data_IF_850393116544
#
_entry.id   IF_850393116544
#
_cell.length_a   1.000
_cell.length_b   1.000
_cell.length_c   1.000
_cell.angle_alpha   90.00
_cell.angle_beta   90.00
_cell.angle_gamma   90.00
#
_symmetry.space_group_name_H-M   'P 1'
#
loop_
_entity.id
_entity.type
_entity.pdbx_description
1 polymer ?
#
# COMPACT_ATOMS: atom_id res chain seq x y z
N UNK A 1 4.99 16.14 -4.67
CA UNK A 1 4.20 14.98 -4.26
C UNK A 1 4.09 13.89 -5.26
N UNK A 2 4.10 12.62 -5.07
CA UNK A 2 4.32 11.82 -5.64
C UNK A 2 2.70 11.06 -6.16
N UNK A 3 2.79 10.20 -7.13
CA UNK A 3 1.50 9.60 -7.48
C UNK A 3 1.86 7.87 -7.93
N UNK A 4 1.32 7.12 -7.08
CA UNK A 4 1.44 5.76 -7.17
C UNK A 4 0.78 4.48 -7.52
N UNK A 5 0.77 3.42 -8.71
CA UNK A 5 -0.47 2.58 -8.47
C UNK A 5 -0.08 1.90 -7.17
N UNK A 6 -1.46 1.13 -6.40
CA UNK A 6 -1.39 -0.39 -5.57
C UNK A 6 -0.62 -1.64 -6.56
N UNK A 7 -0.39 -1.95 -5.73
CA UNK A 7 0.94 -3.03 -5.61
C UNK A 7 -0.15 -4.30 -6.56
N UNK A 8 -1.45 -4.15 -5.91
CA UNK A 8 -2.66 -5.36 -6.74
C UNK A 8 -3.33 -4.85 -7.91
N UNK A 9 -3.42 -3.75 -7.92
CA UNK A 9 -4.16 -3.09 -9.26
C UNK A 9 -3.99 -1.87 -9.68
N UNK A 10 -4.71 -1.43 -10.47
CA UNK A 10 -4.40 -0.07 -11.53
C UNK A 10 -4.60 1.36 -10.79
N UNK A 11 -5.73 1.11 -8.94
CA UNK A 11 -5.69 2.28 -8.61
C UNK A 11 -4.67 3.17 -8.46
N UNK A 12 -5.02 4.46 -8.34
CA UNK A 12 -3.48 5.28 -7.95
C UNK A 12 -3.75 6.21 -6.70
N UNK A 13 -3.08 5.99 -5.97
CA UNK A 13 -3.19 7.26 -4.88
C UNK A 13 -1.83 8.46 -4.54
N UNK A 14 -2.04 9.26 -3.90
CA UNK A 14 -1.41 10.55 -4.11
C UNK A 14 -1.00 10.47 -2.63
N UNK A 15 0.45 11.23 -2.65
CA UNK A 15 0.97 11.81 -1.34
C UNK A 15 1.97 12.45 -1.49
N UNK A 16 2.35 13.67 -0.22
CA UNK A 16 3.52 14.05 -0.13
C UNK A 16 4.50 13.45 0.13
N UNK A 17 4.51 12.64 1.48
CA UNK A 17 5.08 12.01 2.04
C UNK A 17 4.86 10.00 1.59
N UNK A 18 5.40 9.52 2.54
CA UNK A 18 5.19 7.87 2.51
C UNK A 18 4.06 7.68 3.12
N UNK A 19 3.77 8.43 4.46
CA UNK A 19 3.03 8.79 5.49
C UNK A 19 1.58 8.78 4.77
N UNK A 20 1.55 9.87 4.47
CA UNK A 20 0.37 10.47 3.20
C UNK A 20 -0.09 10.18 2.51
N UNK A 21 0.76 9.34 1.74
CA UNK A 21 0.31 8.39 0.50
C UNK A 21 -0.28 6.89 0.89
N UNK A 22 0.42 6.29 2.23
CA UNK A 22 -0.27 4.99 2.96
C UNK A 22 -1.70 5.66 3.60
N UNK A 23 -1.70 6.62 3.87
CA UNK A 23 -3.20 6.91 4.51
C UNK A 23 -4.14 7.40 3.52
N UNK A 24 -3.67 7.76 1.76
CA UNK A 24 -4.78 7.71 1.41
C UNK A 24 -4.92 5.86 0.16
N UNK A 25 -3.70 5.58 0.55
CA UNK A 25 -3.76 4.10 -0.32
C UNK A 25 -4.71 2.81 0.40
N UNK A 26 -4.64 3.07 1.99
CA UNK A 26 -5.61 2.07 3.08
C UNK A 26 -6.78 1.96 2.56
N UNK A 27 -7.30 3.29 2.80
CA UNK A 27 -8.88 2.90 2.27
C UNK A 27 -9.56 2.26 1.16
N UNK A 28 -8.50 2.21 -0.08
CA UNK A 28 -9.06 1.64 -1.07
C UNK A 28 -8.18 0.01 -0.17
N UNK A 29 -7.49 -0.23 -0.18
CA UNK A 29 -7.06 -1.44 0.09
C UNK A 29 -8.39 -2.47 1.50
N UNK A 30 -8.70 -1.66 2.35
CA UNK A 30 -9.58 -1.84 3.18
C UNK A 30 -11.29 -2.19 2.34
N UNK A 31 -11.23 -1.66 1.15
CA UNK A 31 -12.18 -1.64 0.27
C UNK A 31 -12.81 -2.76 -0.52
N UNK A 32 -11.28 -2.47 -1.35
CA UNK A 32 -11.54 -3.06 -2.69
C UNK A 32 -10.58 -4.48 -2.46
N UNK A 33 -9.47 -4.57 -1.55
CA UNK A 33 -8.94 -5.66 -1.04
C UNK A 33 -8.23 -6.01 0.05
N UNK A 34 -10.09 -5.99 0.99
CA UNK A 34 -10.20 -6.88 1.96
C UNK A 34 -10.00 -8.01 2.22
N UNK A 35 -9.84 -9.01 0.97
CA UNK A 35 -9.11 -10.26 1.51
C UNK A 35 -8.07 -10.46 1.37
N UNK A 36 -6.73 -9.32 0.84
CA UNK A 36 -5.50 -9.03 0.98
C UNK A 36 -5.66 -8.37 2.73
N UNK A 37 -6.14 -7.63 3.33
CA UNK A 37 -5.75 -7.41 4.45
C UNK A 37 -6.53 -8.02 5.44
N UNK A 38 -7.08 -8.71 5.11
CA UNK A 38 -7.85 -10.55 6.35
C UNK A 38 -7.51 -11.74 5.97
N UNK A 39 -6.64 -12.45 5.61
CA UNK A 39 -6.17 -13.07 4.68
C UNK A 39 -5.32 -13.91 5.99
N UNK A 40 -5.83 -14.96 6.96
CA UNK A 40 -5.40 -15.27 7.98
C UNK A 40 -3.88 -16.36 7.89
N UNK A 41 -3.67 -16.30 6.25
CA UNK A 41 -2.27 -17.04 6.19
C UNK A 41 -1.32 -15.93 5.96
N UNK A 42 -1.29 -14.71 5.99
CA UNK A 42 -0.49 -13.58 6.57
C UNK A 42 0.06 -13.25 7.53
N UNK A 43 1.98 -13.66 7.80
CA UNK A 43 1.70 -13.49 9.39
C UNK A 43 2.46 -11.47 9.23
N UNK A 44 2.98 -11.12 10.85
CA UNK A 44 3.46 -10.14 10.87
C UNK A 44 4.34 -9.46 9.63
N UNK A 45 5.53 -10.68 9.47
CA UNK A 45 6.13 -10.57 8.80
C UNK A 45 5.94 -10.48 7.73
N UNK A 46 5.22 -10.93 6.81
CA UNK A 46 4.68 -10.05 5.41
C UNK A 46 3.87 -8.97 5.39
N UNK A 47 3.47 -8.48 6.48
CA UNK A 47 2.71 -7.23 6.99
C UNK A 47 3.84 -6.23 7.02
N UNK A 48 5.15 -6.35 7.40
CA UNK A 48 6.30 -5.65 7.90
C UNK A 48 7.16 -5.44 6.57
N UNK A 49 6.95 -6.18 5.06
CA UNK A 49 7.46 -6.73 4.24
C UNK A 49 6.66 -5.72 3.60
N UNK A 50 5.69 -5.99 3.07
CA UNK A 50 4.64 -4.87 2.55
C UNK A 50 5.05 -3.66 2.95
N UNK A 51 4.90 -3.16 3.86
CA UNK A 51 5.65 -1.68 3.90
C UNK A 51 7.02 -1.51 3.24
N UNK A 52 7.65 -2.41 3.63
CA UNK A 52 8.96 -2.06 3.27
C UNK A 52 9.40 -1.67 1.39
N UNK A 53 8.15 -2.66 1.30
CA UNK A 53 8.12 -2.71 -0.24
C UNK A 53 7.60 -1.66 -1.08
N UNK A 54 6.28 -0.93 -0.81
CA UNK A 54 5.78 -0.12 -0.69
C UNK A 54 6.65 1.50 -0.54
N UNK A 55 7.43 1.56 0.58
CA UNK A 55 8.30 2.34 0.91
C UNK A 55 9.35 2.70 -0.20
N UNK A 56 10.15 1.21 -0.60
CA UNK A 56 10.56 1.60 -1.76
C UNK A 56 10.16 1.97 -2.86
N UNK A 57 9.28 1.46 -3.24
CA UNK A 57 8.24 1.77 -4.72
C UNK A 57 7.96 3.15 -4.58
N UNK A 58 7.63 3.83 -3.55
CA UNK A 58 7.61 4.88 -3.07
C UNK A 58 8.66 6.12 -3.41
N UNK A 59 9.67 5.76 -3.07
CA UNK A 59 11.15 6.44 -2.79
C UNK A 59 11.21 6.53 -4.54
N UNK A 60 11.04 5.35 -5.40
CA UNK A 60 12.14 4.93 -6.70
C UNK A 60 11.11 5.80 -7.86
N UNK A 61 9.71 6.20 -7.33
CA UNK A 61 8.81 7.03 -8.40
C UNK A 61 8.96 8.57 -8.13
#
# INVERSE_FOLDING_TARGET
>A
MKTLKCDVCEVTAKGETFEAWMKALMPHYMKAHADVMNDPSKTKEDQQKWVVDNKARFDAA
#
